data_IF_189200525323
#
_entry.id   IF_189200525323
#
_cell.length_a   1.000
_cell.length_b   1.000
_cell.length_c   1.000
_cell.angle_alpha   90.00
_cell.angle_beta   90.00
_cell.angle_gamma   90.00
#
_symmetry.space_group_name_H-M   'P 1'
#
loop_
_entity.id
_entity.type
_entity.pdbx_description
1 polymer ?
#
# COMPACT_ATOMS: atom_id res chain seq x y z
N UNK A 1 9.89 8.79 83.65
CA UNK A 1 10.31 7.48 82.61
C UNK A 1 8.97 7.46 81.91
N UNK A 2 8.45 8.27 80.74
CA UNK A 2 7.68 7.52 79.63
C UNK A 2 8.26 6.50 78.52
N UNK A 3 7.93 5.62 77.82
CA UNK A 3 8.02 4.92 76.78
C UNK A 3 7.05 5.43 75.51
N UNK A 4 8.17 5.75 75.07
CA UNK A 4 7.27 6.27 72.95
C UNK A 4 6.52 5.06 72.66
N UNK A 5 5.24 5.03 72.13
CA UNK A 5 4.97 4.08 71.88
C UNK A 5 4.72 4.52 69.87
N UNK A 6 5.57 3.93 69.44
CA UNK A 6 5.57 3.65 67.88
C UNK A 6 4.55 3.20 67.33
N UNK A 7 3.51 3.93 66.64
CA UNK A 7 2.47 3.25 65.80
C UNK A 7 3.14 2.95 64.72
N UNK A 8 3.17 1.78 64.13
CA UNK A 8 3.30 1.53 62.12
C UNK A 8 2.06 2.09 62.28
N UNK A 9 1.78 3.19 61.13
CA UNK A 9 0.68 2.73 60.16
C UNK A 9 0.42 2.04 58.74
N UNK A 10 0.74 0.89 58.76
CA UNK A 10 0.30 -0.04 57.54
C UNK A 10 -0.66 0.66 56.65
N UNK A 11 -0.22 1.11 55.99
CA UNK A 11 -0.99 1.71 54.92
C UNK A 11 -0.92 0.19 53.61
N UNK A 12 -2.07 -0.50 53.99
CA UNK A 12 -2.90 -1.07 53.11
C UNK A 12 -3.32 -0.65 52.03
N UNK A 13 -2.39 -0.32 50.46
CA UNK A 13 -2.68 -0.06 49.29
C UNK A 13 -3.95 -1.30 48.49
N UNK A 14 -4.64 -0.29 48.93
CA UNK A 14 -6.36 -1.15 48.18
C UNK A 14 -5.89 -0.82 46.56
N UNK A 15 -5.07 -1.84 45.66
CA UNK A 15 -5.23 -1.74 44.52
C UNK A 15 -6.67 -1.96 43.95
N UNK A 16 -7.07 -1.08 44.27
CA UNK A 16 -9.01 -1.55 43.63
C UNK A 16 -8.78 -1.11 42.13
N UNK A 17 -8.69 -2.75 41.61
CA UNK A 17 -9.02 -2.98 40.18
C UNK A 17 -10.02 -2.12 39.90
N UNK A 18 -9.92 -0.97 38.95
CA UNK A 18 -11.39 -0.35 38.25
C UNK A 18 -12.10 -1.39 37.96
N UNK A 19 -13.23 -2.27 37.94
CA UNK A 19 -14.36 -2.87 37.41
C UNK A 19 -14.46 -2.05 36.24
N UNK A 20 -14.22 -2.19 34.84
CA UNK A 20 -14.37 -2.26 33.88
C UNK A 20 -16.38 -1.69 34.03
N UNK A 21 -16.75 -0.62 33.91
CA UNK A 21 -18.08 -0.30 33.66
C UNK A 21 -18.77 -1.23 32.57
N UNK A 22 -19.51 -1.65 32.55
CA UNK A 22 -20.21 -2.52 31.46
C UNK A 22 -21.04 -1.51 30.43
N UNK A 23 -20.63 -0.87 29.57
CA UNK A 23 -21.46 0.05 28.96
C UNK A 23 -21.90 -0.99 28.03
N UNK A 24 -23.57 -0.27 27.42
CA UNK A 24 -24.29 -0.74 26.12
C UNK A 24 -23.00 -0.75 25.03
N UNK A 25 -23.38 -1.52 24.16
CA UNK A 25 -22.46 -1.56 23.05
C UNK A 25 -23.04 -0.37 21.88
N UNK A 26 -24.46 0.37 21.73
CA UNK A 26 -24.59 1.18 21.11
C UNK A 26 -24.39 2.53 21.89
N UNK A 27 -23.58 3.24 21.78
CA UNK A 27 -23.53 4.77 21.95
C UNK A 27 -25.10 5.60 21.60
N UNK A 28 -25.66 5.82 22.65
CA UNK A 28 -26.98 6.70 22.21
C UNK A 28 -26.27 8.33 22.42
N UNK A 29 -25.47 8.39 22.18
CA UNK A 29 -25.22 10.12 21.46
C UNK A 29 -24.88 10.29 20.02
N UNK A 30 -24.88 9.01 19.79
CA UNK A 30 -24.15 9.11 18.00
C UNK A 30 -25.90 9.12 17.12
N UNK A 31 -27.36 8.85 18.21
CA UNK A 31 -28.24 8.57 17.28
C UNK A 31 -29.14 10.24 17.20
N UNK A 32 -29.51 10.49 16.66
CA UNK A 32 -30.17 11.49 16.25
C UNK A 32 -31.66 10.97 16.14
N UNK A 33 -32.02 11.61 17.60
CA UNK A 33 -33.52 11.54 18.08
C UNK A 33 -34.55 12.22 17.42
N UNK A 34 -34.07 13.55 16.31
CA UNK A 34 -35.04 14.34 15.60
C UNK A 34 -35.61 13.72 14.04
N UNK A 35 -34.77 13.02 13.82
CA UNK A 35 -35.01 11.95 12.70
C UNK A 35 -36.02 10.89 12.75
N UNK A 36 -36.69 10.65 12.12
CA UNK A 36 -37.80 9.80 11.56
C UNK A 36 -36.98 8.68 10.99
N UNK A 37 -37.06 7.40 11.80
CA UNK A 37 -36.07 6.32 11.78
C UNK A 37 -36.57 5.56 10.06
N UNK A 38 -38.56 5.47 10.23
CA UNK A 38 -39.21 5.62 8.97
C UNK A 38 -38.80 6.27 7.37
N UNK A 39 -37.83 7.49 7.67
CA UNK A 39 -37.39 8.11 6.62
C UNK A 39 -36.06 8.50 6.40
N UNK A 40 -35.42 8.07 7.19
CA UNK A 40 -33.70 8.19 7.39
C UNK A 40 -33.81 7.30 8.42
N UNK A 41 -33.51 6.03 8.60
CA UNK A 41 -32.66 5.33 9.03
C UNK A 41 -31.16 5.46 9.49
N UNK A 42 -30.54 5.90 8.49
CA UNK A 42 -29.10 6.16 8.52
C UNK A 42 -28.83 7.63 9.22
N UNK A 43 -29.72 8.44 9.20
CA UNK A 43 -29.79 9.94 9.97
C UNK A 43 -30.11 9.52 11.33
N UNK A 44 -31.12 8.98 11.68
CA UNK A 44 -31.61 8.56 13.06
C UNK A 44 -30.59 7.86 13.74
N UNK A 45 -29.67 6.94 12.93
CA UNK A 45 -28.60 6.02 13.78
C UNK A 45 -27.30 6.75 14.12
N UNK A 46 -26.95 7.63 13.24
CA UNK A 46 -25.37 8.07 12.96
C UNK A 46 -25.66 9.44 12.89
N UNK A 47 -26.61 10.18 12.80
CA UNK A 47 -26.97 11.80 12.98
C UNK A 47 -26.12 12.14 13.91
N UNK A 48 -25.85 12.58 15.10
CA UNK A 48 -25.35 12.77 16.19
C UNK A 48 -23.62 12.27 15.95
N UNK A 49 -23.36 11.58 15.99
CA UNK A 49 -22.18 11.03 15.31
C UNK A 49 -21.32 11.87 14.50
N UNK A 50 -22.26 11.99 13.43
CA UNK A 50 -21.79 13.35 12.09
C UNK A 50 -21.70 14.11 12.91
N UNK A 51 -22.62 15.23 13.38
CA UNK A 51 -22.52 16.48 13.87
C UNK A 51 -21.41 16.37 15.05
N UNK A 52 -20.91 15.24 15.63
CA UNK A 52 -19.61 15.70 16.93
C UNK A 52 -18.45 15.14 16.33
N UNK A 53 -18.52 14.75 14.75
CA UNK A 53 -17.32 14.61 14.22
C UNK A 53 -17.49 15.14 12.53
N UNK A 54 -17.33 16.49 12.85
CA UNK A 54 -17.40 17.30 11.74
C UNK A 54 -15.93 16.83 10.25
N UNK A 55 -16.25 17.07 8.98
CA UNK A 55 -15.53 16.64 8.25
C UNK A 55 -14.47 17.88 7.83
N UNK A 56 -13.46 17.20 8.28
CA UNK A 56 -12.22 18.45 7.96
C UNK A 56 -11.79 18.54 7.23
N UNK A 57 -10.79 19.34 6.46
CA UNK A 57 -10.50 20.06 5.52
C UNK A 57 -9.01 18.59 5.17
N UNK A 58 -8.42 18.27 5.64
CA UNK A 58 -7.89 17.06 5.67
C UNK A 58 -8.13 15.71 4.49
N UNK A 59 -9.60 15.43 4.53
CA UNK A 59 -10.37 14.48 4.67
C UNK A 59 -11.43 14.88 3.69
N UNK A 60 -11.54 14.38 2.59
CA UNK A 60 -12.98 13.91 1.67
C UNK A 60 -13.69 13.07 2.18
N UNK A 61 -13.91 12.24 2.85
CA UNK A 61 -14.39 11.28 3.84
C UNK A 61 -14.01 10.94 5.10
N UNK A 62 -14.93 11.05 6.05
CA UNK A 62 -14.61 10.42 8.00
C UNK A 62 -15.13 9.77 8.27
N UNK A 63 -14.57 8.93 8.89
CA UNK A 63 -15.74 7.56 9.34
C UNK A 63 -14.72 7.05 11.11
N UNK A 64 -15.38 5.97 11.25
CA UNK A 64 -14.99 4.64 12.70
C UNK A 64 -13.58 4.47 11.85
N UNK A 65 -13.54 4.33 10.95
CA UNK A 65 -11.96 3.42 10.55
C UNK A 65 -11.08 4.52 10.39
N UNK A 66 -11.26 5.87 9.91
CA UNK A 66 -10.62 6.74 10.00
C UNK A 66 -10.08 7.95 11.41
N UNK A 67 -10.87 7.00 12.47
CA UNK A 67 -10.82 7.57 13.53
C UNK A 67 -9.69 6.69 14.18
N UNK A 68 -9.92 5.31 14.00
CA UNK A 68 -9.14 4.12 14.55
C UNK A 68 -7.60 4.69 13.56
N UNK A 69 -7.65 5.14 12.90
CA UNK A 69 -6.19 5.20 11.89
C UNK A 69 -5.76 6.58 12.35
N UNK A 70 -6.50 7.58 12.91
CA UNK A 70 -5.59 8.88 13.42
C UNK A 70 -5.40 8.43 14.59
N UNK A 71 -5.72 7.23 15.17
CA UNK A 71 -5.45 7.09 16.50
C UNK A 71 -4.11 6.39 16.99
N UNK A 72 -4.13 4.92 15.52
CA UNK A 72 -3.18 4.27 15.61
C UNK A 72 -1.48 5.74 14.99
N UNK A 73 -2.07 6.43 14.52
CA UNK A 73 -0.96 7.28 13.77
C UNK A 73 -0.58 8.24 15.14
N UNK A 74 -1.04 8.28 15.68
CA UNK A 74 -0.46 9.21 16.91
C UNK A 74 -0.17 8.43 18.09
N UNK A 75 -0.08 7.15 18.13
CA UNK A 75 0.41 6.45 19.26
C UNK A 75 2.10 5.72 18.23
N UNK A 76 1.39 5.64 16.85
CA UNK A 76 3.04 5.26 16.27
C UNK A 76 3.98 6.31 16.44
N UNK A 77 3.36 7.96 16.05
CA UNK A 77 4.17 9.15 16.22
C UNK A 77 5.18 9.21 17.56
N UNK A 78 4.47 8.81 18.77
CA UNK A 78 4.86 9.01 20.39
C UNK A 78 6.11 7.77 19.98
N UNK A 79 6.05 6.44 19.35
CA UNK A 79 6.82 5.68 19.43
C UNK A 79 8.34 6.03 18.54
N UNK A 80 7.81 6.34 17.13
CA UNK A 80 8.55 7.08 16.29
C UNK A 80 9.35 8.28 16.98
N UNK A 81 8.94 9.35 17.20
CA UNK A 81 9.57 10.65 17.47
C UNK A 81 10.80 10.23 19.01
N UNK A 82 9.55 9.07 20.05
CA UNK A 82 10.88 8.67 20.93
C UNK A 82 12.52 7.90 20.54
N UNK A 83 11.83 7.52 19.52
CA UNK A 83 13.57 6.96 18.95
C UNK A 83 14.29 7.85 17.95
N UNK A 84 13.64 8.62 17.20
CA UNK A 84 13.94 9.98 16.54
C UNK A 84 15.28 10.70 17.61
N UNK A 85 14.56 11.04 18.74
CA UNK A 85 14.79 11.67 19.26
C UNK A 85 16.54 11.54 20.43
N UNK A 86 16.18 9.88 20.30
CA UNK A 86 17.62 9.11 20.67
C UNK A 86 19.08 9.63 19.65
N UNK A 87 19.96 10.24 19.86
CA UNK A 87 21.22 9.83 19.42
C UNK A 87 22.43 8.90 19.01
N UNK A 88 21.98 7.81 19.87
CA UNK A 88 22.89 7.09 20.52
C UNK A 88 22.20 5.71 20.16
N UNK A 89 21.41 5.64 18.81
CA UNK A 89 20.74 3.88 18.70
C UNK A 89 22.06 3.33 18.08
N UNK A 90 22.44 2.50 18.26
CA UNK A 90 23.06 1.41 17.49
C UNK A 90 23.26 1.29 16.14
N UNK A 91 24.34 1.49 15.50
CA UNK A 91 24.11 1.85 13.52
C UNK A 91 23.54 0.55 13.37
N UNK A 92 22.47 -0.04 12.60
CA UNK A 92 22.28 -0.86 11.96
C UNK A 92 20.85 -1.71 12.35
N UNK A 93 20.37 -1.38 13.98
CA UNK A 93 19.64 -1.42 14.63
C UNK A 93 18.13 -0.96 14.16
N UNK A 94 17.35 -1.58 14.31
CA UNK A 94 15.58 -1.49 14.46
C UNK A 94 15.57 0.21 14.47
N UNK A 95 16.04 0.62 15.79
CA UNK A 95 15.68 1.97 16.17
C UNK A 95 16.26 2.95 15.76
N UNK A 96 17.41 2.74 14.87
CA UNK A 96 18.46 3.67 14.22
C UNK A 96 17.29 4.02 12.58
N UNK A 97 17.39 2.72 12.27
CA UNK A 97 16.58 2.64 10.91
C UNK A 97 15.01 3.22 10.69
N UNK A 98 14.33 3.30 12.24
CA UNK A 98 13.40 4.45 12.34
C UNK A 98 13.03 5.66 12.59
N UNK A 99 14.35 5.99 13.42
CA UNK A 99 14.78 7.71 13.93
C UNK A 99 15.08 8.23 13.04
N UNK A 100 15.91 7.45 12.06
CA UNK A 100 16.71 8.28 11.09
C UNK A 100 16.03 8.49 9.80
N UNK A 101 14.99 7.72 9.76
CA UNK A 101 14.25 7.99 8.08
C UNK A 101 12.98 8.98 8.39
N UNK A 102 12.50 9.21 10.21
CA UNK A 102 11.76 9.91 10.19
C UNK A 102 12.27 11.18 10.33
N UNK A 103 13.80 11.39 11.01
CA UNK A 103 14.91 12.61 11.02
C UNK A 103 14.52 13.12 9.75
N UNK A 104 15.12 12.46 8.43
CA UNK A 104 15.47 12.71 7.31
C UNK A 104 13.80 13.02 6.67
N UNK A 105 12.80 12.15 7.01
CA UNK A 105 11.60 12.59 6.28
C UNK A 105 10.92 14.07 6.83
N UNK A 106 11.31 14.49 8.11
CA UNK A 106 11.25 15.75 8.91
C UNK A 106 12.36 17.00 8.52
N UNK A 107 13.00 16.46 8.17
CA UNK A 107 14.26 17.74 7.58
C UNK A 107 13.78 18.70 6.30
N UNK A 108 12.33 19.44 6.34
CA UNK A 108 12.03 20.09 5.16
C UNK A 108 13.24 21.07 4.88
N UNK A 109 13.75 21.52 5.53
CA UNK A 109 15.72 22.74 4.98
C UNK A 109 16.37 22.00 3.88
N UNK A 110 17.00 20.57 4.38
CA UNK A 110 17.42 19.80 3.31
C UNK A 110 16.93 19.11 2.95
N UNK A 111 15.50 19.05 2.43
CA UNK A 111 14.80 18.43 1.00
C UNK A 111 14.60 19.63 -0.06
N UNK A 112 14.24 20.50 0.58
CA UNK A 112 13.91 22.05 -0.10
C UNK A 112 15.48 22.39 -1.00
N UNK A 113 16.50 22.22 0.14
CA UNK A 113 18.00 22.72 -0.90
C UNK A 113 18.24 21.90 -2.07
N UNK A 114 18.20 20.28 -1.59
CA UNK A 114 18.52 19.27 -2.49
C UNK A 114 17.25 19.62 -3.68
N UNK A 115 15.92 19.99 -3.64
CA UNK A 115 15.00 20.12 -5.03
C UNK A 115 14.75 18.37 -5.46
N UNK A 116 15.02 18.40 -6.64
CA UNK A 116 14.93 17.55 -7.68
C UNK A 116 16.44 16.98 -8.16
N UNK A 117 17.23 17.34 -7.02
CA UNK A 117 19.05 16.83 -7.13
C UNK A 117 18.75 15.23 -7.06
N UNK A 118 18.04 14.31 -6.00
CA UNK A 118 17.98 13.15 -5.73
C UNK A 118 17.91 12.31 -6.69
N UNK A 119 17.01 12.80 -7.75
CA UNK A 119 16.63 12.09 -8.96
C UNK A 119 17.50 12.58 -10.24
N UNK A 120 18.54 13.53 -10.47
CA UNK A 120 18.86 13.69 -11.68
C UNK A 120 19.94 12.47 -12.54
N UNK A 121 20.80 11.38 -11.00
CA UNK A 121 21.84 10.46 -11.74
C UNK A 121 20.67 10.03 -12.41
N UNK A 122 19.34 9.45 -12.56
CA UNK A 122 18.61 8.19 -12.53
C UNK A 122 18.10 8.94 -14.31
N UNK A 123 17.88 10.46 -13.92
CA UNK A 123 16.95 10.81 -15.14
C UNK A 123 18.18 11.05 -16.25
N UNK A 124 19.26 11.22 -15.81
CA UNK A 124 20.85 11.12 -16.91
C UNK A 124 20.65 9.67 -17.57
N UNK A 125 20.62 8.85 -16.64
CA UNK A 125 20.33 7.33 -17.15
C UNK A 125 19.62 6.83 -18.12
N UNK A 126 18.10 7.42 -17.47
CA UNK A 126 17.14 7.64 -18.80
C UNK A 126 17.70 8.30 -19.97
N UNK A 127 18.15 9.49 -19.99
CA UNK A 127 18.31 9.68 -20.77
C UNK A 127 19.83 9.27 -22.12
N UNK A 128 20.75 8.76 -21.95
CA UNK A 128 21.72 8.05 -21.74
C UNK A 128 21.29 6.90 -22.22
N UNK A 129 19.65 6.42 -22.41
CA UNK A 129 19.05 4.93 -23.40
C UNK A 129 19.85 5.04 -24.41
N UNK A 130 20.06 4.28 -25.55
CA UNK A 130 19.99 4.25 -26.85
C UNK A 130 19.50 3.95 -27.86
N UNK A 131 18.90 2.76 -27.00
CA UNK A 131 18.00 1.64 -27.72
C UNK A 131 16.78 1.20 -27.10
N UNK A 132 15.58 0.71 -28.11
CA UNK A 132 14.73 0.06 -27.04
C UNK A 132 15.57 -1.40 -26.42
N UNK A 133 16.23 -1.91 -26.43
CA UNK A 133 16.53 -3.36 -26.11
C UNK A 133 16.75 -2.72 -24.48
N UNK A 134 17.62 -1.50 -24.57
CA UNK A 134 17.81 -1.13 -23.25
C UNK A 134 16.71 -0.32 -22.19
N UNK A 135 15.56 -0.51 -22.87
CA UNK A 135 14.17 0.04 -21.87
C UNK A 135 13.50 -1.70 -21.52
N UNK A 136 13.64 -2.41 -21.91
CA UNK A 136 13.39 -3.97 -21.03
C UNK A 136 14.31 -3.83 -19.82
N UNK A 137 15.42 -3.74 -20.00
CA UNK A 137 16.54 -4.05 -18.32
C UNK A 137 16.01 -2.56 -17.45
N UNK A 138 15.71 -1.97 -17.97
CA UNK A 138 15.58 -0.33 -17.06
C UNK A 138 14.17 -0.54 -16.66
N UNK A 139 13.35 -0.74 -17.20
CA UNK A 139 12.21 -1.53 -16.83
C UNK A 139 12.01 -2.21 -15.34
N UNK A 140 12.74 -3.33 -15.55
CA UNK A 140 13.14 -4.68 -14.43
C UNK A 140 13.96 -3.45 -13.29
N UNK A 141 15.06 -2.70 -13.38
CA UNK A 141 15.32 -2.22 -12.81
C UNK A 141 14.83 -1.32 -12.11
N UNK A 142 13.89 -0.62 -12.52
CA UNK A 142 13.45 0.37 -11.94
C UNK A 142 11.61 -0.28 -11.01
N UNK A 143 11.91 -1.84 -11.37
CA UNK A 143 10.61 -2.17 -10.53
C UNK A 143 11.14 -2.37 -9.51
N UNK A 144 12.45 -2.56 -9.10
CA UNK A 144 13.06 -3.22 -8.00
C UNK A 144 13.31 -2.19 -6.98
N UNK A 145 13.25 -0.71 -7.29
CA UNK A 145 13.32 0.50 -6.89
C UNK A 145 11.59 1.13 -6.69
N UNK A 146 10.75 0.31 -6.66
CA UNK A 146 9.20 0.75 -6.89
C UNK A 146 9.03 1.30 -7.82
N UNK A 147 9.51 1.76 -8.79
CA UNK A 147 8.35 2.67 -10.49
C UNK A 147 8.67 1.74 -11.23
N UNK A 148 6.81 2.05 -11.39
CA UNK A 148 6.01 0.84 -12.12
C UNK A 148 5.92 1.08 -13.82
N UNK A 149 6.68 1.39 -14.50
CA UNK A 149 6.47 1.68 -16.00
C UNK A 149 5.69 0.73 -16.69
N UNK A 150 4.72 1.06 -17.23
CA UNK A 150 3.96 -0.20 -18.23
C UNK A 150 3.19 -0.90 -17.76
N UNK A 151 4.01 -1.32 -17.09
CA UNK A 151 3.01 -3.04 -16.21
C UNK A 151 3.68 -3.35 -14.83
N UNK A 152 2.82 -3.73 -14.11
CA UNK A 152 3.36 -4.30 -12.61
C UNK A 152 3.77 -5.64 -12.77
N UNK A 153 4.94 -6.24 -12.10
CA UNK A 153 5.26 -7.26 -11.82
C UNK A 153 5.18 -7.88 -10.63
N UNK A 154 4.14 -8.95 -10.40
CA UNK A 154 4.85 -9.40 -8.55
C UNK A 154 4.62 -10.85 -8.63
N UNK A 155 4.79 -11.08 -7.30
CA UNK A 155 4.36 -12.80 -6.76
C UNK A 155 3.51 -13.20 -5.58
N UNK A 156 2.71 -13.56 -6.19
CA UNK A 156 1.52 -14.22 -5.25
C UNK A 156 1.30 -15.95 -5.31
N UNK A 157 0.52 -16.07 -4.23
CA UNK A 157 -0.10 -17.69 -4.83
C UNK A 157 -0.94 -17.64 -6.13
N UNK A 158 -0.37 -18.83 -6.54
CA UNK A 158 -1.52 -19.40 -7.90
C UNK A 158 -2.78 -19.52 -7.97
N UNK A 159 -3.46 -18.88 -7.91
CA UNK A 159 -5.45 -18.60 -8.58
C UNK A 159 -5.64 -20.06 -8.28
N UNK A 160 -5.14 -21.16 -8.95
CA UNK A 160 -5.23 -22.04 -9.29
C UNK A 160 -4.92 -23.37 -8.62
N UNK A 161 -3.67 -23.06 -7.89
CA UNK A 161 -2.51 -23.79 -7.17
C UNK A 161 -2.26 -23.26 -5.57
N UNK A 162 -2.90 -22.64 -4.53
CA UNK A 162 -2.94 -21.98 -3.33
C UNK A 162 -1.67 -22.58 -3.33
N UNK A 163 -0.87 -23.62 -3.02
CA UNK A 163 -0.26 -24.13 -2.40
C UNK A 163 1.43 -23.64 -2.72
N UNK A 164 1.26 -22.79 -4.18
CA UNK A 164 2.46 -22.13 -5.08
C UNK A 164 2.56 -20.72 -4.89
N UNK A 165 3.93 -20.08 -4.73
CA UNK A 165 3.74 -18.82 -5.57
C UNK A 165 4.53 -18.91 -6.77
N UNK A 166 3.37 -17.98 -7.34
CA UNK A 166 3.34 -17.65 -8.97
C UNK A 166 4.05 -16.35 -9.11
N UNK A 167 4.73 -16.25 -10.47
CA UNK A 167 5.26 -14.72 -10.91
C UNK A 167 3.95 -14.18 -11.51
N UNK A 168 3.41 -13.22 -11.67
CA UNK A 168 2.33 -12.64 -12.28
C UNK A 168 2.44 -11.31 -12.98
N UNK A 169 1.88 -10.84 -13.99
CA UNK A 169 2.13 -9.49 -14.84
C UNK A 169 0.43 -9.09 -14.60
N UNK A 170 0.84 -8.13 -14.23
CA UNK A 170 -0.38 -6.99 -14.38
C UNK A 170 -0.44 -5.61 -15.27
N UNK A 171 -1.83 -5.16 -16.01
CA UNK A 171 -2.00 -3.75 -16.19
C UNK A 171 -1.41 -2.79 -15.52
N UNK A 172 -0.81 -1.53 -16.11
CA UNK A 172 -0.43 -0.35 -15.07
C UNK A 172 0.59 0.60 -15.98
N UNK A 173 1.12 1.31 -15.79
CA UNK A 173 1.86 2.45 -16.16
C UNK A 173 0.97 3.65 -16.62
N UNK A 174 -0.42 3.62 -15.70
CA UNK A 174 -1.20 4.79 -16.08
C UNK A 174 -1.19 5.44 -14.46
N UNK A 175 -0.34 7.10 -14.86
CA UNK A 175 -0.35 7.96 -14.11
C UNK A 175 -2.15 8.09 -13.37
N UNK A 176 -3.23 8.26 -14.04
CA UNK A 176 -3.73 8.59 -13.44
C UNK A 176 -5.10 7.11 -13.10
N UNK A 177 -4.03 6.16 -12.99
CA UNK A 177 -5.02 5.07 -12.40
C UNK A 177 -5.51 4.02 -13.20
N UNK A 178 -6.44 4.37 -13.53
CA UNK A 178 -7.71 3.81 -14.44
C UNK A 178 -8.13 4.84 -15.55
N UNK A 179 -8.03 3.05 -16.67
CA UNK A 179 -8.17 3.83 -18.20
C UNK A 179 -9.63 4.42 -18.76
N UNK A 180 -10.20 4.50 -17.51
CA UNK A 180 -11.69 5.37 -17.69
C UNK A 180 -11.05 7.18 -17.78
N UNK A 181 -10.32 7.51 -16.93
CA UNK A 181 -9.86 8.98 -16.94
C UNK A 181 -8.87 9.17 -18.49
N UNK A 182 -8.99 8.53 -19.27
CA UNK A 182 -8.03 8.73 -20.74
C UNK A 182 -9.18 8.65 -21.46
N UNK A 183 -10.44 8.18 -21.37
CA UNK A 183 -11.08 7.34 -22.54
C UNK A 183 -12.57 7.89 -22.33
N UNK A 184 -13.47 8.06 -21.59
CA UNK A 184 -14.12 9.04 -21.36
C UNK A 184 -14.66 10.21 -21.55
N UNK A 185 -15.80 10.78 -21.97
CA UNK A 185 -15.51 11.78 -22.09
C UNK A 185 -16.82 12.87 -21.66
N UNK A 186 -16.93 12.72 -20.76
CA UNK A 186 -17.69 13.24 -19.43
C UNK A 186 -17.22 14.39 -19.06
N UNK A 187 -17.83 15.48 -18.67
CA UNK A 187 -16.78 16.90 -18.57
C UNK A 187 -16.26 16.66 -17.18
N UNK A 188 -16.29 15.96 -16.27
CA UNK A 188 -15.41 15.85 -14.85
C UNK A 188 -14.22 15.12 -15.30
N UNK A 189 -14.53 14.38 -16.47
CA UNK A 189 -13.32 13.18 -16.64
C UNK A 189 -12.32 13.86 -17.42
N UNK A 190 -13.22 14.81 -18.45
CA UNK A 190 -12.19 15.90 -19.16
C UNK A 190 -11.47 16.82 -18.20
N UNK A 191 -12.13 17.39 -17.46
CA UNK A 191 -11.73 18.26 -16.71
C UNK A 191 -10.20 18.10 -15.82
N UNK A 192 -10.49 16.69 -15.19
CA UNK A 192 -9.54 15.83 -14.45
C UNK A 192 -8.13 15.61 -15.47
N UNK A 193 -8.46 15.40 -16.69
CA UNK A 193 -7.22 15.13 -17.91
C UNK A 193 -6.75 16.02 -18.17
N UNK A 194 -7.49 17.53 -18.09
CA UNK A 194 -6.78 18.65 -18.66
C UNK A 194 -5.87 18.85 -17.31
N UNK A 195 -6.19 18.59 -16.30
CA UNK A 195 -5.65 18.86 -14.71
C UNK A 195 -4.28 18.50 -15.09
N UNK A 196 -4.04 16.91 -15.77
CA UNK A 196 -3.58 16.04 -15.55
C UNK A 196 -2.32 16.38 -16.45
N UNK A 197 -2.70 17.05 -17.64
CA UNK A 197 -1.47 17.76 -18.45
C UNK A 197 -0.78 18.72 -18.09
N UNK A 198 -1.09 20.27 -17.36
CA UNK A 198 -0.85 20.59 -16.51
C UNK A 198 -0.14 20.08 -15.06
N UNK A 199 -0.89 19.50 -14.88
CA UNK A 199 0.26 18.66 -13.98
C UNK A 199 1.61 18.15 -14.73
N UNK A 200 1.37 17.29 -15.10
CA UNK A 200 2.54 16.89 -15.89
C UNK A 200 3.59 17.96 -16.48
N UNK A 201 3.21 19.02 -16.78
CA UNK A 201 4.39 20.11 -17.34
C UNK A 201 4.37 20.53 -16.16
N UNK A 202 4.17 21.01 -15.09
CA UNK A 202 4.77 22.00 -13.77
C UNK A 202 5.70 20.99 -13.51
N UNK A 203 5.31 19.73 -13.27
CA UNK A 203 6.62 18.38 -12.27
C UNK A 203 7.68 18.41 -13.66
N UNK A 204 8.05 18.17 -14.33
CA UNK A 204 8.49 18.05 -15.61
C UNK A 204 9.70 19.90 -15.38
N UNK A 205 8.91 20.56 -15.42
CA UNK A 205 9.65 22.43 -14.97
C UNK A 205 9.75 21.97 -13.82
N UNK A 206 9.74 21.48 -12.56
CA UNK A 206 10.40 21.17 -11.27
C UNK A 206 11.48 20.55 -11.32
N UNK A 207 11.48 19.28 -12.25
CA UNK A 207 12.38 18.68 -12.46
C UNK A 207 13.87 19.25 -13.52
N UNK A 208 13.33 20.56 -13.72
CA UNK A 208 14.28 21.87 -14.20
C UNK A 208 14.34 21.76 -15.80
N UNK A 209 13.18 21.52 -16.76
CA UNK A 209 13.14 21.54 -17.83
C UNK A 209 12.44 22.81 -18.65
N UNK A 210 12.68 23.04 -19.62
CA UNK A 210 11.96 24.18 -20.00
C UNK A 210 10.37 23.94 -20.39
N UNK A 211 9.96 25.47 -20.61
CA UNK A 211 8.38 25.06 -20.89
C UNK A 211 8.01 24.01 -22.29
N UNK A 212 9.38 24.59 -23.65
CA UNK A 212 8.66 23.74 -24.37
C UNK A 212 9.29 22.17 -24.62
N UNK A 213 10.24 22.10 -23.69
CA UNK A 213 10.54 20.84 -23.28
C UNK A 213 9.36 19.90 -22.18
N UNK A 214 9.24 20.48 -21.64
CA UNK A 214 8.18 19.75 -20.49
C UNK A 214 6.64 19.52 -21.57
N UNK A 215 6.14 20.66 -22.29
CA UNK A 215 5.40 20.64 -23.09
C UNK A 215 5.37 19.13 -24.42
N UNK A 216 6.47 19.33 -24.72
CA UNK A 216 6.84 17.95 -25.36
C UNK A 216 6.32 16.68 -24.34
N UNK A 217 7.49 16.42 -23.26
CA UNK A 217 6.99 15.63 -22.37
C UNK A 217 5.58 14.76 -22.32
N UNK A 218 4.74 15.84 -21.92
CA UNK A 218 3.53 15.81 -21.44
C UNK A 218 2.75 15.34 -22.83
N UNK A 219 2.66 15.21 -23.87
CA UNK A 219 2.58 14.96 -25.12
C UNK A 219 2.55 13.56 -25.31
N UNK A 220 4.44 13.26 -25.28
CA UNK A 220 4.57 12.04 -25.32
C UNK A 220 4.17 11.05 -24.34
N UNK A 221 3.85 11.24 -22.88
CA UNK A 221 3.55 10.90 -21.86
C UNK A 221 1.87 10.20 -22.17
N UNK A 222 0.99 11.37 -21.98
CA UNK A 222 -0.29 11.15 -22.37
C UNK A 222 -0.66 10.33 -24.08
N UNK A 223 0.45 10.49 -24.95
CA UNK A 223 -0.06 9.77 -26.21
C UNK A 223 0.52 8.13 -25.53
N UNK A 224 1.61 7.57 -24.62
CA UNK A 224 1.87 5.91 -24.56
C UNK A 224 0.97 5.82 -23.46
N UNK A 225 0.07 6.49 -22.49
CA UNK A 225 -0.67 6.02 -21.57
C UNK A 225 -1.93 5.71 -21.92
N UNK A 226 -2.35 6.91 -23.13
CA UNK A 226 -3.70 6.80 -23.75
C UNK A 226 -3.94 5.39 -24.69
N UNK A 227 -2.81 4.97 -25.61
CA UNK A 227 -2.42 3.54 -25.70
C UNK A 227 -2.71 2.39 -24.71
N UNK A 228 -2.09 2.77 -23.70
CA UNK A 228 -2.16 1.32 -22.71
C UNK A 228 -3.32 1.14 -22.30
N UNK A 229 -4.42 2.73 -21.65
CA UNK A 229 -5.14 2.77 -21.52
C UNK A 229 -6.63 2.12 -22.47
N UNK A 230 -6.51 2.19 -23.87
CA UNK A 230 -6.96 2.12 -24.81
C UNK A 230 -6.99 -0.06 -24.54
N UNK A 231 -6.10 -0.77 -24.18
CA UNK A 231 -5.48 -1.94 -23.74
C UNK A 231 -5.77 -2.51 -22.57
N UNK A 232 -5.64 -1.54 -21.74
CA UNK A 232 -6.48 -1.93 -20.16
C UNK A 232 -7.76 -2.19 -20.20
N UNK A 233 -7.81 -3.47 -19.29
CA UNK A 233 -9.14 -3.77 -18.69
C UNK A 233 -10.19 -2.47 -18.05
N UNK A 234 -11.67 -2.24 -17.95
CA UNK A 234 -11.80 -1.77 -16.95
C UNK A 234 -11.72 -2.41 -15.40
N UNK A 235 -12.38 -1.45 -14.06
CA UNK A 235 -12.51 -2.18 -13.11
C UNK A 235 -13.29 -3.51 -12.72
N UNK A 236 -14.16 -2.83 -13.86
CA UNK A 236 -15.26 -3.88 -13.47
C UNK A 236 -14.85 -5.11 -13.96
N UNK A 237 -14.42 -5.28 -15.37
CA UNK A 237 -13.56 -6.59 -15.74
C UNK A 237 -12.58 -6.88 -14.94
N UNK A 238 -11.84 -6.49 -14.27
CA UNK A 238 -10.55 -7.00 -13.39
C UNK A 238 -11.03 -7.48 -12.11
N UNK A 239 -12.15 -7.43 -11.83
CA UNK A 239 -13.16 -8.86 -11.47
C UNK A 239 -12.98 -10.09 -11.30
N UNK A 240 -12.98 -10.78 -12.53
CA UNK A 240 -13.26 -11.67 -13.27
C UNK A 240 -12.02 -12.52 -12.68
N UNK A 241 -11.85 -13.24 -11.88
CA UNK A 241 -10.65 -14.25 -11.68
C UNK A 241 -10.35 -14.89 -12.52
N UNK A 242 -11.07 -15.47 -13.67
CA UNK A 242 -10.93 -17.04 -14.35
C UNK A 242 -10.09 -15.67 -16.08
N UNK A 243 -10.95 -14.46 -16.32
CA UNK A 243 -10.31 -13.44 -17.10
C UNK A 243 -9.04 -12.96 -16.99
N UNK A 244 -8.49 -13.13 -15.65
CA UNK A 244 -7.59 -12.56 -15.22
C UNK A 244 -6.40 -13.54 -15.31
N UNK A 245 -7.02 -14.82 -15.35
CA UNK A 245 -6.46 -16.22 -15.42
C UNK A 245 -5.71 -17.09 -16.72
N UNK A 246 -4.15 -16.12 -16.84
CA UNK A 246 -3.57 -16.53 -18.18
C UNK A 246 -1.86 -17.15 -18.45
N UNK A 247 -2.19 -18.53 -17.08
CA UNK A 247 -0.74 -19.05 -16.85
C UNK A 247 -0.08 -19.49 -18.28
N UNK A 248 1.36 -19.11 -18.37
CA UNK A 248 1.84 -19.79 -19.74
C UNK A 248 3.35 -19.78 -18.75
N UNK A 249 3.99 -21.24 -19.79
CA UNK A 249 5.61 -21.71 -19.85
C UNK A 249 6.16 -20.68 -20.72
N UNK A 250 7.59 -20.35 -20.24
CA UNK A 250 8.56 -19.89 -20.92
C UNK A 250 8.23 -19.67 -22.66
N UNK A 251 8.43 -20.75 -22.96
CA UNK A 251 8.08 -20.78 -24.45
C UNK A 251 6.81 -20.64 -25.72
N UNK A 252 5.82 -20.51 -24.41
CA UNK A 252 4.57 -20.11 -24.96
C UNK A 252 4.38 -18.34 -24.43
N UNK A 253 5.00 -18.08 -23.67
CA UNK A 253 5.24 -16.47 -23.55
C UNK A 253 6.01 -15.76 -24.52
N UNK A 254 6.71 -16.21 -24.30
CA UNK A 254 7.83 -15.60 -25.83
C UNK A 254 7.18 -15.56 -27.26
N UNK A 255 6.34 -16.81 -27.38
CA UNK A 255 5.63 -17.17 -28.87
C UNK A 255 4.43 -15.81 -29.11
N UNK A 256 3.81 -15.53 -27.80
CA UNK A 256 2.41 -14.79 -27.71
C UNK A 256 2.87 -13.42 -27.78
N UNK A 257 4.13 -13.30 -27.14
CA UNK A 257 4.64 -12.05 -27.52
C UNK A 257 6.00 -12.08 -27.47
N UNK A 258 6.44 -12.16 -28.95
CA UNK A 258 7.59 -12.38 -29.88
C UNK A 258 8.43 -10.85 -29.57
N UNK A 259 7.82 -10.04 -29.81
CA UNK A 259 8.34 -8.35 -29.25
C UNK A 259 8.70 -7.61 -28.26
N UNK A 260 8.65 -8.84 -27.27
CA UNK A 260 8.89 -8.09 -25.74
C UNK A 260 9.93 -9.04 -25.20
N UNK A 261 11.29 -8.32 -25.06
CA UNK A 261 12.73 -9.19 -24.54
C UNK A 261 12.07 -9.78 -22.97
N UNK A 262 11.73 -10.78 -23.03
CA UNK A 262 11.62 -11.57 -21.74
C UNK A 262 12.91 -11.80 -21.10
N UNK A 263 13.54 -12.37 -21.77
CA UNK A 263 14.72 -12.98 -20.90
C UNK A 263 16.25 -11.38 -20.72
N UNK A 264 16.02 -10.35 -21.09
CA UNK A 264 16.35 -9.47 -20.32
C UNK A 264 15.72 -8.81 -19.17
N UNK A 265 14.25 -9.00 -19.82
CA UNK A 265 13.66 -8.54 -18.37
C UNK A 265 13.62 -9.13 -17.21
N UNK A 266 13.79 -10.42 -17.08
CA UNK A 266 13.40 -11.68 -16.10
C UNK A 266 15.22 -11.60 -15.72
N UNK A 267 16.14 -11.85 -16.41
CA UNK A 267 17.69 -12.18 -16.41
C UNK A 267 17.70 -10.88 -14.99
N UNK A 268 17.51 -9.66 -15.57
CA UNK A 268 17.46 -8.27 -14.54
C UNK A 268 16.53 -8.17 -13.12
N UNK A 269 15.44 -8.90 -13.32
CA UNK A 269 14.39 -8.99 -12.42
C UNK A 269 15.22 -10.22 -11.19
N UNK A 270 16.15 -11.10 -11.84
CA UNK A 270 16.78 -11.94 -10.92
C UNK A 270 16.02 -13.28 -10.99
N UNK A 271 15.07 -13.51 -11.78
CA UNK A 271 14.08 -14.32 -12.63
C UNK A 271 15.02 -15.54 -13.40
N UNK A 272 15.74 -16.26 -13.12
CA UNK A 272 16.87 -16.75 -14.22
C UNK A 272 16.14 -18.01 -14.82
N UNK A 273 15.43 -18.54 -13.72
CA UNK A 273 15.57 -20.65 -13.80
C UNK A 273 13.49 -20.45 -13.89
N UNK A 274 13.16 -18.94 -14.39
CA UNK A 274 11.12 -19.13 -13.82
C UNK A 274 10.95 -19.75 -15.15
N UNK A 275 9.89 -20.96 -14.80
CA UNK A 275 9.50 -21.68 -15.73
C UNK A 275 8.07 -21.27 -16.12
N UNK A 276 6.93 -20.71 -15.22
CA UNK A 276 5.94 -20.41 -15.71
C UNK A 276 5.45 -18.91 -15.12
N UNK A 277 4.36 -18.06 -15.77
CA UNK A 277 4.07 -17.21 -15.44
C UNK A 277 2.81 -16.57 -15.52
N UNK A 278 1.79 -16.39 -14.85
CA UNK A 278 0.98 -15.75 -14.95
C UNK A 278 0.76 -14.02 -15.79
N UNK A 279 0.04 -14.29 -17.02
CA UNK A 279 -0.17 -12.86 -17.66
C UNK A 279 -1.61 -12.25 -17.28
N UNK A 280 -1.88 -11.30 -16.06
CA UNK A 280 -3.32 -11.18 -16.20
C UNK A 280 -4.12 -10.54 -16.97
N UNK A 281 -2.88 -9.83 -18.05
CA UNK A 281 -4.16 -8.82 -19.23
C UNK A 281 -3.36 -9.26 -20.13
N UNK A 282 -3.53 -10.25 -21.17
CA UNK A 282 -2.26 -10.66 -22.16
C UNK A 282 -2.92 -9.12 -23.64
N UNK A 283 -3.96 -8.77 -23.65
CA UNK A 283 -4.36 -7.50 -24.12
C UNK A 283 -3.00 -5.97 -23.58
N UNK A 284 -3.76 -5.73 -22.48
CA UNK A 284 -2.64 -4.93 -22.49
C UNK A 284 -1.05 -5.05 -22.60
N UNK A 285 -0.26 -6.32 -22.26
CA UNK A 285 0.61 -6.80 -22.10
C UNK A 285 0.97 -6.93 -23.88
N UNK A 286 0.28 -7.20 -24.60
CA UNK A 286 0.76 -7.05 -26.09
C UNK A 286 0.64 -5.58 -26.38
N UNK A 287 0.07 -4.76 -25.83
CA UNK A 287 0.35 -2.96 -26.32
C UNK A 287 1.28 -2.70 -25.62
N UNK A 288 1.75 -2.67 -24.27
CA UNK A 288 3.03 -2.63 -23.98
C UNK A 288 4.41 -2.62 -24.84
N UNK A 289 3.89 -4.37 -25.35
CA UNK A 289 5.07 -4.49 -26.40
C UNK A 289 5.58 -3.80 -27.63
N UNK A 290 4.23 -3.11 -28.19
CA UNK A 290 3.54 -2.92 -29.60
C UNK A 290 4.37 -1.38 -29.00
N UNK A 291 4.18 -0.83 -27.76
CA UNK A 291 4.57 0.48 -27.45
C UNK A 291 6.06 1.02 -27.52
N UNK A 292 6.61 -0.01 -26.87
CA UNK A 292 8.19 -0.20 -26.70
C UNK A 292 8.67 -0.32 -28.19
N UNK A 293 7.79 -1.07 -28.86
CA UNK A 293 8.66 -1.53 -30.29
C UNK A 293 8.15 -0.07 -31.34
N UNK A 294 7.12 0.45 -31.41
CA UNK A 294 6.55 1.44 -32.27
C UNK A 294 7.17 2.78 -31.92
N UNK A 295 6.64 3.58 -30.46
CA UNK A 295 6.97 4.60 -30.09
C UNK A 295 8.39 5.21 -30.34
N UNK A 296 8.68 6.35 -30.40
CA UNK A 296 10.39 7.05 -30.71
C UNK A 296 11.04 6.93 -28.91
N UNK A 297 11.70 6.48 -29.61
CA UNK A 297 13.09 6.44 -28.02
C UNK A 297 12.73 7.90 -27.23
N UNK A 298 12.83 8.50 -27.77
CA UNK A 298 12.67 10.23 -27.01
C UNK A 298 11.24 10.48 -26.19
N UNK A 299 10.14 9.85 -26.74
CA UNK A 299 9.13 9.43 -26.41
C UNK A 299 8.58 8.93 -25.29
N UNK A 300 9.78 7.91 -25.21
CA UNK A 300 9.57 6.67 -24.39
C UNK A 300 10.87 7.09 -23.42
N UNK A 301 11.81 7.91 -23.50
CA UNK A 301 12.47 8.43 -21.95
C UNK A 301 11.79 9.76 -21.32
N UNK A 302 11.39 10.59 -22.12
CA UNK A 302 10.08 11.11 -21.35
C UNK A 302 9.23 10.58 -20.53
N UNK A 303 8.32 9.51 -21.03
CA UNK A 303 7.61 8.42 -19.87
C UNK A 303 7.99 7.74 -18.45
N UNK A 304 9.30 7.49 -19.18
CA UNK A 304 10.20 6.75 -17.94
C UNK A 304 10.22 7.74 -17.00
N UNK A 305 10.92 9.17 -17.74
CA UNK A 305 11.26 10.32 -16.52
C UNK A 305 9.96 10.70 -15.91
N UNK A 306 8.93 10.54 -16.24
CA UNK A 306 7.51 11.01 -15.89
C UNK A 306 7.42 10.26 -14.74
N UNK A 307 7.68 8.29 -15.12
CA UNK A 307 7.37 7.52 -13.89
C UNK A 307 8.52 8.02 -12.63
N UNK A 308 9.48 8.19 -12.77
CA UNK A 308 10.31 8.58 -11.91
C UNK A 308 9.96 9.93 -11.30
N UNK A 309 9.83 10.87 -11.80
CA UNK A 309 9.30 12.09 -11.19
C UNK A 309 8.16 11.59 -9.95
N UNK A 310 7.17 11.22 -10.78
CA UNK A 310 6.01 10.96 -9.74
C UNK A 310 6.19 9.76 -8.93
N UNK A 311 6.95 8.79 -9.23
CA UNK A 311 7.49 8.07 -7.87
C UNK A 311 8.05 8.91 -6.64
N UNK A 312 8.95 9.64 -6.93
CA UNK A 312 9.61 10.43 -5.83
C UNK A 312 9.32 11.75 -5.60
N UNK A 313 8.33 12.24 -6.28
CA UNK A 313 7.41 13.57 -5.69
C UNK A 313 6.97 13.65 -4.41
N UNK A 314 6.69 12.35 -3.60
CA UNK A 314 6.44 12.82 -2.57
C UNK A 314 7.72 12.67 -1.46
N UNK A 315 8.75 12.60 -1.85
CA UNK A 315 10.15 12.35 -1.24
C UNK A 315 11.27 13.77 -1.61
N UNK A 316 10.79 14.61 -2.41
CA UNK A 316 11.72 15.74 -2.73
C UNK A 316 11.21 17.14 -2.08
N UNK A 317 11.32 17.99 -3.02
CA UNK A 317 11.18 19.49 -2.43
C UNK A 317 9.96 19.69 -2.17
N UNK A 318 9.50 21.00 -0.91
CA UNK A 318 8.11 21.20 -0.81
C UNK A 318 7.13 21.14 -2.02
N UNK A 319 7.66 22.33 -3.40
CA UNK A 319 7.08 22.27 -4.19
C UNK A 319 7.00 21.30 -5.42
N UNK A 320 7.09 19.86 -4.88
CA UNK A 320 6.74 18.72 -5.97
C UNK A 320 6.04 18.07 -5.10
N UNK A 321 5.47 18.08 -3.66
CA UNK A 321 5.21 17.40 -2.92
C UNK A 321 3.93 18.37 -3.21
N UNK A 322 3.43 19.55 -3.50
CA UNK A 322 2.52 20.54 -3.17
C UNK A 322 1.70 20.24 -4.46
N UNK A 323 2.65 19.83 -5.44
CA UNK A 323 2.27 20.17 -6.59
C UNK A 323 1.83 18.12 -7.01
N UNK A 324 2.11 17.54 -6.23
CA UNK A 324 1.65 15.96 -6.40
C UNK A 324 0.19 15.81 -5.49
N UNK A 325 -0.23 16.89 -4.48
CA UNK A 325 -1.16 16.78 -3.91
C UNK A 325 -1.76 17.97 -4.09
N UNK A 326 -1.74 18.88 -5.08
CA UNK A 326 -2.98 19.48 -6.10
C UNK A 326 -3.20 18.83 -7.16
N UNK A 327 -2.80 17.72 -7.77
CA UNK A 327 -3.26 16.87 -8.72
C UNK A 327 -3.95 15.90 -7.82
N UNK A 328 -3.00 14.38 -7.14
CA UNK A 328 -3.63 13.51 -6.76
C UNK A 328 -4.54 13.68 -5.51
N UNK A 329 -4.69 14.70 -4.60
CA UNK A 329 -5.21 14.98 -3.59
C UNK A 329 -6.53 15.94 -3.48
N UNK A 330 -6.12 17.02 -4.17
CA UNK A 330 -7.40 17.69 -4.57
C UNK A 330 -7.95 17.63 -5.61
N UNK A 331 -7.47 17.67 -6.79
CA UNK A 331 -8.39 17.50 -7.84
C UNK A 331 -8.81 15.95 -7.89
N UNK A 332 -8.13 14.80 -7.70
CA UNK A 332 -8.40 13.59 -7.73
C UNK A 332 -9.24 13.09 -6.31
N UNK A 333 -9.30 13.15 -5.61
CA UNK A 333 -9.66 12.73 -4.07
C UNK A 333 -10.39 14.11 -3.52
N UNK A 334 -10.84 15.32 -3.99
CA UNK A 334 -11.18 16.60 -2.99
C UNK A 334 -10.99 16.97 -1.94
N UNK A 335 -9.58 16.74 -1.25
CA UNK A 335 -9.07 17.23 -0.17
C UNK A 335 -8.82 17.99 0.03
N UNK A 336 -8.81 19.32 0.62
CA UNK A 336 -8.53 20.64 0.36
C UNK A 336 -7.31 21.19 0.97
N UNK A 337 -6.91 20.35 2.17
CA UNK A 337 -5.71 20.20 2.83
C UNK A 337 -4.86 19.19 2.50
N UNK A 338 -3.46 19.72 2.82
CA UNK A 338 -2.52 18.64 3.15
C UNK A 338 -2.30 18.38 4.34
N UNK A 339 -2.00 16.79 4.61
CA UNK A 339 -1.36 16.63 5.83
C UNK A 339 -0.53 17.12 6.97
N UNK A 340 -0.40 17.15 7.76
CA UNK A 340 0.96 17.82 8.22
C UNK A 340 2.29 16.81 7.53
N UNK A 341 3.53 17.02 7.95
CA UNK A 341 4.95 16.65 7.46
C UNK A 341 4.96 15.57 8.44
N UNK A 342 4.41 15.83 9.79
CA UNK A 342 4.67 14.34 10.50
C UNK A 342 3.88 13.21 10.08
N UNK A 343 2.72 13.73 9.79
CA UNK A 343 1.50 12.48 8.94
C UNK A 343 1.94 11.70 8.20
N UNK A 344 3.08 12.40 7.02
CA UNK A 344 3.25 12.23 6.15
C UNK A 344 4.60 11.40 6.46
N UNK A 345 5.36 12.01 7.08
CA UNK A 345 6.84 11.29 7.46
C UNK A 345 6.57 9.66 8.46
N UNK A 346 5.81 9.73 9.01
CA UNK A 346 5.36 8.38 9.78
C UNK A 346 4.72 7.79 9.18
N UNK A 347 3.91 7.99 7.94
CA UNK A 347 3.10 6.98 7.17
C UNK A 347 4.54 6.85 6.17
N UNK A 348 5.52 6.79 5.92
CA UNK A 348 6.49 6.66 4.96
C UNK A 348 7.43 5.23 6.15
N UNK A 349 7.71 5.95 7.34
CA UNK A 349 8.19 4.75 8.20
C UNK A 349 7.97 4.12 8.14
N UNK A 350 5.86 3.91 8.79
CA UNK A 350 5.39 2.54 8.52
C UNK A 350 5.51 1.87 7.28
N UNK A 351 5.00 2.26 6.10
CA UNK A 351 5.13 1.96 4.63
C UNK A 351 6.20 0.99 4.75
N UNK A 352 7.72 1.85 4.92
CA UNK A 352 9.14 0.89 5.02
C UNK A 352 9.53 0.43 5.87
N UNK A 353 9.23 0.57 7.02
CA UNK A 353 9.58 -0.27 8.52
C UNK A 353 8.34 -0.81 8.90
N UNK A 354 7.28 -1.33 8.26
CA UNK A 354 6.01 -1.60 9.32
C UNK A 354 6.44 -2.52 9.88
N UNK A 355 6.93 -4.17 10.04
CA UNK A 355 6.77 -4.82 10.81
C UNK A 355 8.05 -4.51 11.70
N UNK A 356 8.77 -3.56 11.42
CA UNK A 356 9.47 -3.26 12.63
C UNK A 356 8.72 -2.51 13.73
N UNK A 357 8.19 -1.23 12.92
CA UNK A 357 7.16 -0.54 13.86
C UNK A 357 6.03 -1.15 14.17
N UNK A 358 5.69 -2.62 13.77
CA UNK A 358 4.38 -3.32 14.45
C UNK A 358 4.81 -4.27 15.73
N UNK A 359 5.97 -4.46 15.73
CA UNK A 359 7.32 -4.95 16.82
C UNK A 359 6.55 -4.26 17.68
N UNK A 360 7.17 -3.05 17.62
CA UNK A 360 7.45 -1.86 19.03
C UNK A 360 5.90 -1.42 19.32
N UNK A 361 4.64 -1.43 18.55
CA UNK A 361 3.35 -1.16 18.57
C UNK A 361 2.97 -1.92 19.37
N UNK A 362 3.08 -3.47 19.15
CA UNK A 362 2.55 -4.36 19.74
C UNK A 362 2.97 -4.66 21.33
N UNK A 363 4.54 -4.24 21.59
CA UNK A 363 5.32 -3.97 22.92
C UNK A 363 4.01 -3.42 23.55
N UNK A 364 4.09 -2.65 22.80
CA UNK A 364 3.35 -0.84 23.92
C UNK A 364 1.75 -1.18 24.01
N UNK A 365 1.30 -1.25 22.96
CA UNK A 365 -0.13 -1.10 22.87
C UNK A 365 -1.37 -2.45 22.66
N UNK A 366 -0.48 -3.69 22.11
CA UNK A 366 -1.64 -5.29 22.10
C UNK A 366 -0.80 -6.21 23.18
N UNK A 367 -1.03 -6.15 24.13
CA UNK A 367 -0.71 -7.24 25.06
C UNK A 367 -1.07 -8.78 24.93
N UNK A 368 -0.11 -9.10 25.00
CA UNK A 368 -0.55 -11.02 24.80
C UNK A 368 -1.44 -11.50 25.43
N UNK A 369 -1.92 -10.67 26.25
CA UNK A 369 -3.65 -11.37 27.08
C UNK A 369 -4.87 -10.99 26.06
N UNK A 370 -4.38 -9.95 25.32
CA UNK A 370 -5.98 -9.65 23.96
C UNK A 370 -5.84 -10.22 23.09
N UNK A 371 -4.15 -10.91 22.30
CA UNK A 371 -4.09 -11.84 21.60
C UNK A 371 -5.10 -13.12 21.86
N UNK A 372 -4.97 -13.62 23.36
CA UNK A 372 -5.31 -14.65 23.39
C UNK A 372 -6.56 -14.83 23.40
N UNK A 373 -7.45 -13.84 24.17
CA UNK A 373 -8.77 -13.12 24.49
C UNK A 373 -9.34 -13.66 22.94
N UNK A 374 -8.66 -13.10 21.75
CA UNK A 374 -9.06 -12.98 20.60
C UNK A 374 -9.18 -14.41 19.59
N UNK A 375 -8.29 -14.72 19.69
CA UNK A 375 -8.09 -16.35 19.09
C UNK A 375 -9.20 -17.09 20.27
N UNK A 376 -9.07 -16.80 21.39
CA UNK A 376 -10.39 -17.92 22.09
C UNK A 376 -11.98 -17.16 21.52
N UNK A 377 -11.78 -15.88 21.44
CA UNK A 377 -13.27 -15.78 20.36
C UNK A 377 -13.53 -15.94 19.14
N UNK A 378 -12.49 -16.43 18.15
CA UNK A 378 -12.61 -16.96 17.11
C UNK A 378 -12.45 -18.30 16.84
N UNK A 379 -11.89 -19.09 17.71
CA UNK A 379 -12.23 -20.08 18.30
C UNK A 379 -14.13 -20.94 18.58
N UNK A 380 -14.14 -19.73 19.61
CA UNK A 380 -15.76 -20.18 19.67
C UNK A 380 -16.91 -19.60 18.28
N UNK A 381 -16.69 -18.81 17.78
CA UNK A 381 -17.15 -18.37 16.32
C UNK A 381 -16.84 -19.81 15.55
N UNK A 382 -15.87 -20.45 15.44
CA UNK A 382 -15.20 -21.48 14.52
C UNK A 382 -16.48 -22.97 15.32
N UNK A 383 -16.79 -23.02 16.44
CA UNK A 383 -17.27 -24.06 17.20
C UNK A 383 -18.95 -23.60 16.54
N UNK A 384 -19.49 -22.61 16.83
CA UNK A 384 -20.51 -22.14 16.51
C UNK A 384 -21.00 -22.67 14.94
N UNK A 385 -20.11 -22.17 14.62
CA UNK A 385 -20.48 -22.55 12.58
C UNK A 385 -20.12 -23.64 12.42
N UNK A 386 -19.23 -24.59 13.15
CA UNK A 386 -19.49 -26.16 12.95
C UNK A 386 -21.00 -26.46 13.78
N UNK A 387 -21.59 -26.43 14.87
CA UNK A 387 -22.62 -26.70 15.39
C UNK A 387 -24.09 -26.24 14.37
N UNK A 388 -23.53 -25.02 13.56
CA UNK A 388 -24.83 -25.02 12.82
C UNK A 388 -25.22 -25.15 11.12
N UNK A 389 -23.34 -25.77 11.17
CA UNK A 389 -23.08 -26.43 9.21
C UNK A 389 -24.05 -28.01 10.15
N UNK A 390 -23.98 -28.38 11.10
CA UNK A 390 -24.34 -29.76 11.63
C UNK A 390 -26.04 -30.23 11.40
N UNK A 391 -26.76 -29.02 11.84
CA UNK A 391 -28.10 -28.62 12.03
C UNK A 391 -28.80 -27.90 10.77
N UNK A 392 -27.68 -27.82 9.71
CA UNK A 392 -28.58 -27.18 8.41
C UNK A 392 -29.49 -28.11 7.70
N UNK A 393 -30.88 -28.62 7.74
CA UNK A 393 -31.66 -28.96 6.74
C UNK A 393 -31.29 -29.51 5.63
N UNK A 394 -31.76 -27.93 4.52
CA UNK A 394 -31.24 -28.16 3.38
C UNK A 394 -29.70 -28.46 2.69
N UNK A 395 -28.93 -28.86 3.65
CA UNK A 395 -27.45 -29.23 3.16
C UNK A 395 -27.31 -30.85 3.68
N UNK A 396 -27.12 -31.83 2.03
CA UNK A 396 -26.97 -32.85 2.75
C UNK A 396 -25.87 -33.29 3.49
N UNK A 397 -25.58 -34.65 4.12
CA UNK A 397 -24.70 -35.16 5.09
C UNK A 397 -23.42 -35.49 4.22
N UNK A 398 -23.17 -35.24 3.00
CA UNK A 398 -21.82 -35.19 2.31
C UNK A 398 -21.25 -34.17 2.31
N UNK A 399 -22.43 -32.99 2.34
CA UNK A 399 -21.81 -31.70 1.70
C UNK A 399 -21.81 -31.06 3.28
N UNK A 400 -21.86 -31.70 4.20
CA UNK A 400 -21.90 -31.17 5.74
C UNK A 400 -20.36 -31.36 6.07
N UNK A 401 -20.50 -33.10 5.84
CA UNK A 401 -18.79 -33.44 6.21
C UNK A 401 -17.87 -32.72 4.99
N UNK A 402 -18.00 -32.01 4.38
CA UNK A 402 -17.27 -31.56 3.15
C UNK A 402 -16.81 -29.91 3.65
N UNK A 403 -18.28 -29.29 3.93
CA UNK A 403 -17.88 -27.93 4.88
C UNK A 403 -17.23 -28.19 6.02
N UNK A 404 -17.26 -29.58 7.17
CA UNK A 404 -16.91 -29.54 8.32
C UNK A 404 -15.31 -29.78 8.23
N UNK A 405 -14.69 -30.32 6.75
CA UNK A 405 -13.41 -30.53 7.11
C UNK A 405 -12.88 -29.45 6.16
N UNK A 406 -13.45 -28.36 5.27
CA UNK A 406 -13.18 -26.97 5.30
C UNK A 406 -12.80 -26.09 6.37
N UNK A 407 -14.08 -26.27 7.41
CA UNK A 407 -13.63 -25.38 8.44
C UNK A 407 -12.83 -25.51 9.04
N UNK A 408 -12.26 -26.70 9.41
CA UNK A 408 -10.89 -27.67 9.76
C UNK A 408 -9.95 -26.85 9.44
N UNK A 409 -9.89 -26.57 8.28
CA UNK A 409 -8.28 -26.28 7.41
C UNK A 409 -8.20 -24.52 8.06
N UNK A 410 -9.01 -24.01 8.42
CA UNK A 410 -9.02 -22.58 8.47
C UNK A 410 -7.71 -22.34 9.31
N UNK A 411 -6.55 -21.50 8.31
CA UNK A 411 -5.80 -20.90 8.89
C UNK A 411 -6.24 -19.39 9.91
N UNK A 412 -5.76 -19.41 11.07
CA UNK A 412 -6.19 -18.23 11.83
C UNK A 412 -4.87 -17.36 12.15
N UNK A 413 -5.07 -16.18 11.81
CA UNK A 413 -3.95 -15.25 12.15
C UNK A 413 -4.21 -14.16 12.53
N UNK A 414 -4.31 -13.50 14.21
CA UNK A 414 -4.69 -12.93 15.19
C UNK A 414 -4.07 -12.05 15.82
N UNK A 415 -3.98 -10.68 15.75
CA UNK A 415 -3.27 -9.78 16.07
C UNK A 415 -1.45 -9.10 15.72
N UNK A 416 -0.76 -10.42 15.89
CA UNK A 416 0.33 -10.31 15.17
C UNK A 416 1.30 -11.54 15.05
N UNK A 417 2.30 -11.60 14.33
CA UNK A 417 2.85 -12.53 13.67
C UNK A 417 3.47 -13.48 14.85
N UNK A 418 3.79 -14.40 14.73
CA UNK A 418 4.88 -15.44 15.55
C UNK A 418 6.04 -14.97 15.45
N UNK A 419 6.70 -14.86 14.13
CA UNK A 419 8.18 -14.84 13.45
C UNK A 419 7.83 -13.38 12.82
N UNK A 420 8.68 -12.47 13.27
CA UNK A 420 8.56 -11.15 12.36
C UNK A 420 10.08 -11.34 11.19
N UNK A 421 9.51 -10.42 10.16
CA UNK A 421 10.16 -10.44 9.12
C UNK A 421 11.85 -9.70 9.47
N UNK A 422 12.78 -10.09 9.00
CA UNK A 422 14.34 -9.61 9.01
C UNK A 422 14.92 -8.44 7.86
N UNK A 423 15.01 -7.32 8.74
CA UNK A 423 15.18 -6.19 8.05
C UNK A 423 16.72 -5.89 8.26
N UNK A 424 17.39 -6.73 8.45
CA UNK A 424 19.12 -6.35 9.02
C UNK A 424 19.67 -6.07 7.67
N UNK A 425 18.90 -6.81 6.45
CA UNK A 425 19.80 -6.50 5.00
C UNK A 425 19.14 -5.20 4.49
N UNK A 426 18.50 -4.40 5.44
CA UNK A 426 18.15 -2.92 4.98
C UNK A 426 19.12 -1.51 5.61
N UNK A 427 19.50 -0.95 4.38
CA UNK A 427 19.95 -0.08 5.12
C UNK A 427 19.35 1.23 4.85
N UNK A 428 19.52 2.46 5.94
CA UNK A 428 19.01 4.15 6.39
C UNK A 428 20.10 4.24 6.64
N UNK A 429 20.12 5.23 5.70
CA UNK A 429 21.29 6.27 5.37
C UNK A 429 21.45 7.95 5.54
N UNK A 430 22.23 8.16 6.32
CA UNK A 430 22.17 10.30 6.45
C UNK A 430 22.51 10.79 5.08
N UNK A 431 21.72 10.15 3.72
CA UNK A 431 21.61 10.68 2.50
C UNK A 431 20.56 11.24 2.29
N UNK A 432 19.96 10.79 0.87
CA UNK A 432 18.85 11.26 0.24
C UNK A 432 17.47 11.03 0.93
N UNK A 433 16.16 11.47 1.05
CA UNK A 433 15.24 10.58 1.75
C UNK A 433 15.08 9.93 0.64
N UNK A 434 14.72 10.06 -0.77
CA UNK A 434 14.49 8.95 -1.92
C UNK A 434 15.46 7.98 -1.90
N UNK A 435 17.02 8.00 -1.78
CA UNK A 435 17.18 6.82 -2.22
C UNK A 435 17.10 6.20 -0.93
N UNK A 436 16.63 6.03 0.46
CA UNK A 436 16.40 5.20 1.32
C UNK A 436 14.94 4.69 0.82
N UNK A 437 14.00 5.58 0.17
CA UNK A 437 13.13 4.91 -0.38
C UNK A 437 12.78 3.73 -1.12
N UNK A 438 13.86 4.02 -2.30
CA UNK A 438 14.72 3.20 -3.54
C UNK A 438 15.38 2.02 -2.56
N UNK A 439 16.10 2.20 -1.43
CA UNK A 439 16.64 0.96 -0.66
C UNK A 439 15.01 -0.06 -0.20
N UNK A 440 14.58 0.78 0.52
CA UNK A 440 13.09 -0.01 1.11
C UNK A 440 12.85 -0.82 -0.20
N UNK A 441 12.52 0.11 -0.93
CA UNK A 441 11.48 -0.92 -2.10
C UNK A 441 12.57 -2.13 -2.44
N UNK A 442 13.83 -1.95 -3.31
CA UNK A 442 14.90 -2.90 -2.94
C UNK A 442 14.54 -4.23 -2.17
N UNK A 443 14.53 -3.78 -1.22
CA UNK A 443 14.55 -4.98 -0.18
C UNK A 443 13.23 -5.61 -0.24
N UNK A 444 11.96 -4.90 -0.01
CA UNK A 444 10.69 -6.08 -0.85
C UNK A 444 10.54 -6.36 -1.52
N UNK A 445 11.58 -5.96 -3.17
CA UNK A 445 11.16 -6.92 -4.64
C UNK A 445 12.22 -8.09 -3.99
N UNK A 446 12.96 -7.32 -3.42
CA UNK A 446 14.23 -9.12 -3.48
C UNK A 446 13.56 -10.10 -2.12
N UNK A 447 12.68 -9.57 -1.44
CA UNK A 447 12.09 -10.62 -0.48
C UNK A 447 10.18 -11.34 -1.25
N UNK A 448 9.96 -10.53 -2.29
CA UNK A 448 8.93 -10.37 -3.15
C UNK A 448 9.53 -12.03 -3.66
N UNK A 449 10.69 -11.30 -5.09
CA UNK A 449 11.07 -12.48 -5.77
C UNK A 449 11.53 -13.62 -5.57
N UNK A 450 12.27 -13.42 -3.62
CA UNK A 450 12.69 -15.16 -3.27
C UNK A 450 11.48 -16.22 -3.35
N UNK A 451 10.25 -15.26 -2.73
CA UNK A 451 9.12 -16.51 -3.10
C UNK A 451 8.67 -17.28 -4.59
N UNK A 452 9.31 -16.84 -5.46
CA UNK A 452 9.00 -17.12 -6.91
C UNK A 452 9.06 -18.76 -6.97
N UNK A 453 8.13 -19.30 -7.47
CA UNK A 453 8.20 -20.83 -7.60
C UNK A 453 8.45 -21.66 -6.53
N UNK A 454 7.93 -21.01 -5.54
CA UNK A 454 8.07 -21.70 -4.36
C UNK A 454 6.50 -21.85 -3.23
N UNK A 455 6.66 -23.04 -2.33
CA UNK A 455 5.43 -23.07 -1.55
C UNK A 455 4.97 -22.08 -1.08
N UNK A 456 3.90 -21.30 -1.06
CA UNK A 456 3.19 -20.16 -0.06
C UNK A 456 3.34 -21.21 1.39
N UNK A 457 4.17 -19.37 2.16
CA UNK A 457 4.23 -19.91 3.89
C UNK A 457 2.78 -19.11 3.88
N UNK A 458 2.40 -19.94 4.94
CA UNK A 458 0.82 -19.96 5.55
C UNK A 458 1.13 -19.19 6.47
N UNK A 459 2.28 -18.93 7.44
CA UNK A 459 2.33 -18.39 8.52
C UNK A 459 2.98 -17.03 8.24
N UNK A 460 3.09 -16.34 7.12
CA UNK A 460 3.73 -15.41 6.51
C UNK A 460 2.32 -13.85 6.68
N UNK A 461 2.62 -13.17 7.07
CA UNK A 461 1.50 -12.06 7.24
C UNK A 461 1.58 -10.96 6.21
N UNK A 462 0.82 -10.78 5.41
CA UNK A 462 0.32 -9.19 4.46
C UNK A 462 0.10 -8.37 5.26
N UNK A 463 0.01 -7.95 5.94
CA UNK A 463 -0.62 -6.52 6.81
C UNK A 463 -0.02 -6.49 8.18
N UNK A 464 0.05 -5.70 8.60
CA UNK A 464 0.94 -5.12 10.09
C UNK A 464 0.40 -5.00 11.06
N UNK A 465 0.69 -5.12 12.57
CA UNK A 465 -0.49 -5.20 13.46
C UNK A 465 -1.27 -3.89 13.94
N UNK A 466 -0.36 -2.85 13.23
CA UNK A 466 -1.02 -1.37 13.01
C UNK A 466 -2.09 -1.03 12.16
N UNK A 467 -2.40 -1.81 11.46
CA UNK A 467 -2.77 -1.69 10.40
C UNK A 467 -4.33 -2.00 10.11
N UNK A 468 -5.51 -0.99 10.15
CA UNK A 468 -6.55 -0.73 10.16
C UNK A 468 -7.63 -1.48 8.90
N UNK A 469 -7.67 -2.44 9.04
CA UNK A 469 -8.21 -2.59 7.78
C UNK A 469 -9.85 -3.75 8.09
N UNK A 470 -11.02 -3.66 7.29
CA UNK A 470 -11.90 -4.37 7.36
C UNK A 470 -12.05 -4.77 5.74
N UNK A 471 -11.86 -6.24 5.81
CA UNK A 471 -12.52 -6.66 4.07
C UNK A 471 -13.80 -7.44 4.49
N UNK A 472 -14.88 -7.05 4.64
CA UNK A 472 -15.83 -7.64 4.77
C UNK A 472 -16.15 -8.39 3.44
N UNK A 473 -15.94 -9.38 2.84
CA UNK A 473 -16.45 -10.37 1.84
C UNK A 473 -17.87 -10.92 2.40
N UNK A 474 -18.65 -10.43 2.27
CA UNK A 474 -19.99 -11.28 2.43
C UNK A 474 -20.11 -12.13 0.99
N UNK A 475 -19.70 -13.55 0.87
CA UNK A 475 -20.30 -13.90 -0.06
C UNK A 475 -21.44 -13.40 -0.50
N UNK A 476 -22.16 -13.60 -2.00
CA UNK A 476 -23.20 -12.82 -1.91
C UNK A 476 -24.01 -13.59 -1.51
N UNK A 477 -24.87 -13.41 -0.78
CA UNK A 477 -26.17 -14.22 -0.23
C UNK A 477 -26.82 -14.49 -0.84
N UNK A 478 -26.85 -15.86 -1.43
CA UNK A 478 -28.17 -15.87 -2.44
C UNK A 478 -29.63 -15.61 -2.23
#
# INVERSE_FOLDING_TARGET
YLPILAVCLMTTGCNSKKEAVLTSGIDLANLDTTAMPGTSFYQYACGGWIESHPLTDEYSRFGSFDMLHEKSREQLKELIAELAAKKDNAPGSAAQKVGDLYNIAMDSVKLNKEGAAPIKEEMAAIDALKDKEEIYTYIAESQKKGIRPYFTMFVSADDMNSSMNMVQTYQGGLGMGQRDYYLENDEQTKSIRDKYKEHLVKMFQLAGYDEATAQKAMVAVMNIETRLAKAARSQVELRDPHANYNKMDMETLKKNFPTFNWDAYFTTSGLNDLKEVNVGQPAAMKEVADVINTVPLEDQKFYLQWNLIDAAASFLSDDFVAQNFDFYSRTMSGKKEMQPRWKRAVSTVDGSLGEVVGQMYVEKYFPAAAKERMVGLVKNLQTSLGERIKALEWMSEPTKVKALEKLATFHVKIGYPDKWKDYSALEIKDDSYWANIERASQWDFNDMIAKAGKPVDKDEWLMTPQTENCLLYTSPSP
#
